data_IF_039807732747
#
_entry.id   IF_039807732747
#
_cell.length_a   1.000
_cell.length_b   1.000
_cell.length_c   1.000
_cell.angle_alpha   90.00
_cell.angle_beta   90.00
_cell.angle_gamma   90.00
#
_symmetry.space_group_name_H-M   'P 1'
#
loop_
_entity.id
_entity.type
_entity.pdbx_description
1 polymer ?
#
# COMPACT_ATOMS: atom_id res chain seq x y z
N UNK A 1 -0.12 -21.30 -3.11
CA UNK A 1 0.98 -21.10 -3.40
C UNK A 1 0.99 -22.35 -4.76
N UNK A 2 1.72 -21.74 -5.51
CA UNK A 2 2.00 -22.68 -6.94
C UNK A 2 3.94 -22.52 -7.01
N UNK A 3 4.61 -24.11 -6.83
CA UNK A 3 5.85 -24.05 -7.06
C UNK A 3 6.62 -24.57 -8.58
N UNK A 4 7.29 -23.95 -9.11
CA UNK A 4 7.66 -24.90 -10.12
C UNK A 4 8.91 -25.19 -9.75
N UNK A 5 9.57 -26.92 -9.93
CA UNK A 5 10.38 -27.55 -10.29
C UNK A 5 10.90 -27.93 -11.05
N UNK A 6 12.49 -27.90 -11.26
CA UNK A 6 13.39 -28.75 -11.75
C UNK A 6 14.31 -29.48 -11.17
N UNK A 7 14.13 -31.07 -11.59
CA UNK A 7 15.49 -31.72 -11.09
C UNK A 7 14.87 -31.95 -9.30
N UNK A 8 14.04 -31.31 -9.05
CA UNK A 8 13.04 -31.56 -7.78
C UNK A 8 13.88 -30.05 -7.00
N UNK A 9 15.02 -29.36 -7.84
CA UNK A 9 14.85 -28.13 -7.13
C UNK A 9 14.04 -26.70 -7.30
N UNK A 10 13.53 -26.07 -6.48
CA UNK A 10 12.44 -25.05 -6.78
C UNK A 10 12.87 -24.13 -7.75
N UNK A 11 12.04 -23.42 -8.91
CA UNK A 11 13.13 -22.55 -9.66
C UNK A 11 12.17 -21.55 -9.88
N UNK A 12 11.04 -21.42 -9.63
CA UNK A 12 9.63 -20.35 -9.47
C UNK A 12 9.14 -20.58 -9.06
N UNK A 13 8.12 -19.71 -8.56
CA UNK A 13 6.95 -19.79 -7.88
C UNK A 13 5.45 -18.69 -8.36
N UNK A 14 4.58 -18.91 -8.28
CA UNK A 14 3.48 -18.15 -8.27
C UNK A 14 2.74 -18.03 -6.92
N UNK A 15 2.33 -16.85 -6.41
CA UNK A 15 1.28 -16.59 -5.73
C UNK A 15 -0.18 -16.00 -6.12
N UNK A 16 -1.29 -16.16 -4.99
CA UNK A 16 -1.94 -15.48 -5.18
C UNK A 16 -2.58 -14.90 -3.93
N UNK A 17 -3.49 -13.95 -3.76
CA UNK A 17 -4.15 -13.40 -2.69
C UNK A 17 -5.92 -13.10 -2.94
N UNK A 18 -6.65 -13.62 -2.33
CA UNK A 18 -8.32 -13.44 -2.48
C UNK A 18 -8.57 -12.11 -1.68
N UNK A 19 -9.41 -11.38 -2.04
CA UNK A 19 -10.50 -10.52 -1.47
C UNK A 19 -11.54 -11.68 -0.73
N UNK A 20 -11.94 -11.58 0.74
CA UNK A 20 -13.04 -12.10 1.35
C UNK A 20 -14.41 -12.61 0.10
N UNK A 21 -14.62 -10.63 0.10
CA UNK A 21 -15.72 -10.28 -0.84
C UNK A 21 -15.35 -10.15 -2.33
N UNK A 22 -15.54 -10.23 -3.21
CA UNK A 22 -15.43 -9.45 -4.73
C UNK A 22 -14.85 -10.66 -5.72
N UNK A 23 -14.40 -10.30 -6.85
CA UNK A 23 -14.26 -10.89 -7.79
C UNK A 23 -13.03 -10.87 -8.31
N UNK A 24 -11.82 -10.21 -7.47
CA UNK A 24 -10.32 -9.84 -7.73
C UNK A 24 -9.86 -10.80 -6.72
N UNK A 25 -8.37 -10.93 -7.79
CA UNK A 25 -7.25 -11.59 -7.06
C UNK A 25 -5.92 -10.95 -7.16
N UNK A 26 -5.10 -10.30 -6.34
CA UNK A 26 -3.59 -10.14 -6.75
C UNK A 26 -2.87 -11.28 -6.89
N UNK A 27 -2.28 -11.26 -7.82
CA UNK A 27 -1.28 -12.46 -8.30
C UNK A 27 0.03 -11.59 -8.62
N UNK A 28 1.35 -13.25 -7.97
CA UNK A 28 2.27 -12.50 -8.27
C UNK A 28 3.18 -13.86 -8.55
N UNK A 29 4.18 -13.58 -9.73
CA UNK A 29 5.31 -14.92 -10.57
C UNK A 29 6.52 -14.42 -10.53
N UNK A 30 7.16 -15.01 -9.65
CA UNK A 30 8.75 -15.18 -9.79
C UNK A 30 9.15 -16.25 -10.40
N UNK A 31 10.36 -16.01 -11.16
CA UNK A 31 11.38 -17.41 -11.73
C UNK A 31 13.14 -16.62 -11.50
N UNK A 32 13.77 -17.53 -10.58
CA UNK A 32 15.29 -17.18 -10.76
C UNK A 32 15.65 -16.86 -11.64
N UNK A 33 16.81 -15.98 -11.58
CA UNK A 33 17.03 -15.58 -12.79
C UNK A 33 17.70 -16.30 -14.00
N UNK A 34 18.27 -17.16 -13.58
CA UNK A 34 19.05 -18.21 -14.50
C UNK A 34 18.29 -19.47 -14.55
N UNK A 35 16.55 -19.45 -14.26
CA UNK A 35 15.88 -20.01 -15.17
C UNK A 35 14.75 -19.51 -15.93
N UNK A 36 14.92 -18.10 -16.23
CA UNK A 36 14.43 -17.24 -17.08
C UNK A 36 14.16 -17.57 -18.44
N UNK A 37 13.43 -17.12 -19.32
CA UNK A 37 13.25 -17.83 -20.77
C UNK A 37 12.98 -18.80 -21.37
N UNK A 38 12.51 -19.58 -20.06
CA UNK A 38 12.58 -21.42 -20.34
C UNK A 38 11.29 -21.37 -20.32
N UNK A 39 10.30 -20.83 -20.89
CA UNK A 39 8.56 -20.75 -20.47
C UNK A 39 8.18 -20.99 -18.83
N UNK A 40 9.12 -20.87 -17.84
CA UNK A 40 8.46 -21.14 -17.08
C UNK A 40 7.56 -20.33 -15.69
N UNK A 41 7.93 -18.94 -15.99
CA UNK A 41 6.72 -17.63 -15.94
C UNK A 41 5.64 -17.66 -16.93
N UNK A 42 5.63 -18.16 -17.73
CA UNK A 42 4.17 -18.53 -19.02
C UNK A 42 3.44 -19.42 -17.97
N UNK A 43 4.00 -20.86 -17.79
CA UNK A 43 3.72 -21.82 -16.97
C UNK A 43 3.21 -21.66 -15.94
N UNK A 44 3.55 -20.63 -14.90
CA UNK A 44 3.65 -20.14 -13.38
C UNK A 44 2.60 -19.47 -13.59
N UNK A 45 2.27 -18.45 -14.96
CA UNK A 45 0.81 -17.30 -14.63
C UNK A 45 -0.13 -18.07 -15.27
N UNK A 46 -0.10 -19.09 -16.72
CA UNK A 46 -1.35 -19.78 -16.93
C UNK A 46 -2.03 -20.75 -15.67
N UNK A 47 -1.18 -21.33 -15.29
CA UNK A 47 -1.30 -21.89 -13.57
C UNK A 47 -2.30 -21.11 -12.29
N UNK A 48 -1.50 -20.26 -12.04
CA UNK A 48 -2.30 -19.30 -10.96
C UNK A 48 -3.57 -18.30 -11.66
N UNK A 49 -3.29 -18.08 -13.03
CA UNK A 49 -4.58 -17.11 -13.55
C UNK A 49 -5.80 -18.71 -13.62
N UNK A 50 -5.67 -19.60 -14.12
CA UNK A 50 -6.52 -20.60 -14.00
C UNK A 50 -7.23 -21.02 -12.77
N UNK A 51 -6.16 -21.18 -11.86
CA UNK A 51 -6.56 -21.59 -10.16
C UNK A 51 -7.27 -20.38 -9.62
N UNK A 52 -6.74 -19.33 -10.17
CA UNK A 52 -7.94 -17.91 -9.25
C UNK A 52 -9.21 -17.42 -10.40
N UNK A 53 -9.46 -18.00 -11.42
CA UNK A 53 -10.70 -18.28 -12.17
C UNK A 53 -11.86 -19.62 -11.42
N UNK A 54 -10.81 -20.33 -11.31
CA UNK A 54 -11.33 -21.60 -10.65
C UNK A 54 -12.11 -21.61 -9.73
N UNK A 55 -11.35 -20.46 -8.54
CA UNK A 55 -12.07 -20.08 -7.11
C UNK A 55 -13.12 -18.85 -7.53
N UNK A 56 -13.51 -18.68 -8.41
CA UNK A 56 -14.70 -17.61 -8.76
C UNK A 56 -14.46 -15.99 -9.38
N UNK A 57 -12.60 -15.74 -9.36
CA UNK A 57 -12.14 -14.35 -9.58
C UNK A 57 -12.26 -14.08 -11.02
N UNK A 58 -12.77 -12.73 -11.56
CA UNK A 58 -12.86 -12.34 -12.87
C UNK A 58 -11.40 -11.52 -13.21
N UNK A 59 -11.20 -10.90 -12.21
CA UNK A 59 -9.57 -10.08 -12.09
C UNK A 59 -9.13 -10.51 -11.70
N UNK A 60 -7.42 -10.35 -12.20
CA UNK A 60 -6.31 -10.22 -11.52
C UNK A 60 -5.62 -9.00 -11.73
N UNK A 61 -4.87 -8.80 -10.56
CA UNK A 61 -3.87 -7.83 -10.10
C UNK A 61 -2.75 -7.85 -9.81
N UNK A 62 -1.49 -7.61 -10.45
CA UNK A 62 -0.22 -7.79 -10.48
C UNK A 62 0.57 -6.31 -9.82
N UNK A 63 1.34 -6.66 -9.27
CA UNK A 63 1.88 -5.12 -8.88
C UNK A 63 3.76 -5.91 -8.99
N UNK A 64 4.07 -5.05 -9.82
CA UNK A 64 5.70 -5.16 -10.45
C UNK A 64 6.62 -4.01 -9.99
N UNK A 65 7.87 -4.53 -9.52
CA UNK A 65 8.78 -3.07 -9.44
C UNK A 65 9.34 -2.92 -11.02
N UNK A 66 9.10 -1.62 -11.25
CA UNK A 66 9.47 -1.04 -12.31
C UNK A 66 11.13 -1.24 -11.87
N UNK A 67 11.78 -1.75 -13.52
CA UNK A 67 13.00 -1.36 -13.51
C UNK A 67 13.45 -0.30 -14.82
N UNK A 68 14.30 0.74 -14.16
CA UNK A 68 14.31 1.49 -15.06
C UNK A 68 15.30 1.22 -16.30
N UNK A 69 14.77 1.66 -17.44
CA UNK A 69 15.66 1.14 -18.65
C UNK A 69 15.44 2.59 -19.32
N UNK A 70 16.61 3.21 -20.22
CA UNK A 70 16.65 4.18 -21.53
C UNK A 70 16.13 3.49 -22.84
N UNK A 71 15.14 4.45 -23.23
CA UNK A 71 14.13 3.97 -24.26
C UNK A 71 12.45 4.43 -24.57
N UNK A 72 11.56 4.03 -25.61
CA UNK A 72 10.54 4.61 -25.20
C UNK A 72 9.85 3.71 -23.68
N UNK A 73 8.75 4.55 -23.79
CA UNK A 73 8.02 4.53 -22.36
C UNK A 73 6.74 4.41 -22.46
N UNK A 74 5.69 3.65 -21.48
CA UNK A 74 4.78 2.73 -21.81
C UNK A 74 3.97 4.00 -20.83
N UNK A 75 2.79 4.88 -21.38
CA UNK A 75 2.35 5.18 -20.35
C UNK A 75 0.96 4.18 -19.50
N UNK A 76 0.46 4.65 -18.16
CA UNK A 76 -0.59 4.15 -17.36
C UNK A 76 -1.82 4.91 -17.68
N UNK A 77 -2.76 4.14 -17.30
CA UNK A 77 -4.20 4.60 -17.66
C UNK A 77 -4.12 5.92 -17.56
N UNK A 78 -3.68 5.98 -16.37
CA UNK A 78 -4.19 7.53 -15.62
C UNK A 78 -3.59 8.43 -16.46
N UNK A 79 -2.88 8.60 -17.12
CA UNK A 79 -1.74 9.81 -17.83
C UNK A 79 -0.83 9.53 -16.37
N UNK A 80 -0.55 9.49 -15.55
CA UNK A 80 0.35 9.62 -14.73
C UNK A 80 1.44 8.49 -14.51
N UNK A 81 2.70 8.71 -14.47
CA UNK A 81 3.68 7.77 -14.40
C UNK A 81 3.97 6.96 -16.04
N UNK A 82 4.67 6.31 -16.05
CA UNK A 82 5.28 5.04 -17.17
C UNK A 82 5.94 4.55 -16.69
N UNK A 83 6.52 3.08 -17.02
CA UNK A 83 7.49 2.07 -17.57
C UNK A 83 8.26 2.07 -18.17
N UNK A 84 9.30 1.39 -18.57
CA UNK A 84 10.05 1.00 -20.02
C UNK A 84 9.49 0.51 -21.38
N UNK A 85 8.99 0.05 -22.21
CA UNK A 85 8.19 0.00 -22.96
C UNK A 85 9.06 -1.34 -23.59
N UNK A 86 10.07 -1.51 -23.19
CA UNK A 86 10.94 -2.68 -23.47
C UNK A 86 11.07 -3.85 -22.79
N UNK A 87 11.07 -3.13 -21.44
CA UNK A 87 11.38 -3.78 -19.95
C UNK A 87 10.73 -5.54 -19.88
N UNK A 88 11.07 -6.46 -19.73
CA UNK A 88 11.23 -7.92 -19.79
C UNK A 88 9.49 -7.79 -19.25
N UNK A 89 9.65 -7.65 -18.21
CA UNK A 89 8.07 -7.83 -17.63
C UNK A 89 7.15 -7.06 -17.81
N UNK A 90 7.35 -5.49 -18.14
CA UNK A 90 6.14 -5.27 -19.47
C UNK A 90 5.71 -5.91 -20.11
N UNK A 91 6.61 -6.36 -21.38
CA UNK A 91 6.68 -7.03 -22.52
C UNK A 91 5.96 -8.46 -22.05
N UNK A 92 6.14 -9.01 -21.29
CA UNK A 92 5.63 -10.24 -20.61
C UNK A 92 3.88 -10.46 -19.82
N UNK A 93 3.62 -8.93 -19.46
CA UNK A 93 2.59 -8.89 -18.69
C UNK A 93 1.65 -8.20 -20.59
N UNK A 94 2.13 -7.36 -21.04
CA UNK A 94 0.91 -6.70 -22.32
C UNK A 94 0.89 -8.45 -23.44
N UNK A 95 1.86 -9.15 -23.25
CA UNK A 95 1.84 -10.37 -24.20
C UNK A 95 0.29 -11.45 -23.52
N UNK A 96 0.39 -11.17 -22.18
CA UNK A 96 -0.61 -12.19 -21.41
C UNK A 96 -1.77 -11.23 -21.13
N UNK A 97 -2.30 -10.19 -22.19
CA UNK A 97 -3.07 -9.50 -21.69
C UNK A 97 -3.66 -8.30 -20.74
N UNK A 98 -2.44 -8.23 -19.54
CA UNK A 98 -2.77 -6.88 -18.75
C UNK A 98 -2.38 -5.71 -19.38
N UNK A 99 -3.38 -4.97 -18.65
CA UNK A 99 -2.93 -3.48 -18.91
C UNK A 99 -2.45 -2.49 -18.25
N UNK A 100 -1.90 -1.54 -18.19
CA UNK A 100 -0.78 -0.50 -17.09
C UNK A 100 -2.15 -0.06 -16.80
N UNK A 101 -2.43 0.16 -15.70
CA UNK A 101 -3.78 0.91 -14.86
C UNK A 101 -2.98 2.11 -14.29
N UNK A 102 -1.89 1.73 -13.52
CA UNK A 102 -1.19 2.93 -12.06
C UNK A 102 -0.26 2.60 -12.37
N UNK A 103 0.95 3.26 -11.74
CA UNK A 103 2.46 4.04 -11.70
C UNK A 103 2.53 3.94 -9.87
N UNK A 104 3.59 3.39 -9.24
CA UNK A 104 2.94 4.01 -8.09
C UNK A 104 5.15 4.33 -7.79
N UNK A 105 4.96 5.61 -6.44
CA UNK A 105 6.07 6.08 -6.82
C UNK A 105 6.40 5.09 -5.06
N UNK A 106 7.58 4.70 -4.69
CA UNK A 106 8.53 4.05 -3.95
C UNK A 106 9.31 4.83 -3.32
N UNK A 107 8.92 6.16 -2.38
CA UNK A 107 9.67 6.72 -1.29
C UNK A 107 10.09 6.47 0.12
N UNK A 108 11.06 7.41 0.62
CA UNK A 108 11.70 6.75 1.51
C UNK A 108 12.26 7.91 2.07
N UNK A 109 11.75 7.81 3.47
CA UNK A 109 12.43 9.32 4.45
C UNK A 109 13.45 8.68 5.44
N UNK A 110 14.13 9.00 5.67
CA UNK A 110 15.65 9.03 6.49
C UNK A 110 14.77 9.42 7.86
N UNK A 111 15.19 8.37 8.87
CA UNK A 111 14.95 9.00 10.38
C UNK A 111 16.47 9.06 11.17
N UNK A 112 16.22 10.11 12.10
CA UNK A 112 15.32 10.89 12.70
C UNK A 112 15.08 11.69 11.86
N UNK A 113 13.48 12.19 11.61
CA UNK A 113 13.29 13.59 11.39
C UNK A 113 13.88 14.92 11.93
N UNK A 114 14.61 16.07 10.91
CA UNK A 114 15.41 17.06 11.94
C UNK A 114 13.75 18.03 11.94
N UNK A 115 14.03 18.38 13.23
CA UNK A 115 13.56 19.48 13.99
C UNK A 115 11.65 18.81 14.07
N UNK A 116 12.14 17.27 14.21
CA UNK A 116 10.21 17.11 14.08
C UNK A 116 9.16 17.49 15.07
N UNK A 117 9.88 17.81 16.48
CA UNK A 117 9.31 18.42 17.75
C UNK A 117 8.37 19.67 17.03
N UNK A 118 9.47 20.56 17.07
CA UNK A 118 8.61 21.94 16.65
C UNK A 118 7.89 22.06 15.01
N UNK A 119 8.43 20.86 13.98
CA UNK A 119 6.82 20.32 12.84
C UNK A 119 6.01 20.32 13.18
N UNK A 120 5.92 19.34 14.67
CA UNK A 120 4.63 18.68 15.00
C UNK A 120 3.58 20.12 16.02
N UNK A 121 4.60 21.13 16.69
CA UNK A 121 4.35 21.92 16.94
C UNK A 121 3.96 22.83 15.94
N UNK A 122 4.29 23.21 15.19
CA UNK A 122 3.27 24.31 13.90
C UNK A 122 2.06 23.40 13.44
N UNK A 123 2.78 21.78 13.12
CA UNK A 123 1.47 21.49 12.78
C UNK A 123 -0.07 21.62 13.54
N UNK A 124 0.65 21.27 14.81
CA UNK A 124 -1.13 21.31 15.75
C UNK A 124 -1.71 22.54 15.86
N UNK A 125 -1.04 23.93 15.99
CA UNK A 125 -1.38 25.09 15.80
C UNK A 125 -1.94 25.63 14.64
N UNK A 126 -1.47 25.01 13.60
CA UNK A 126 -2.36 25.33 12.23
C UNK A 126 -3.17 24.82 11.60
N UNK A 127 -3.62 23.34 12.36
CA UNK A 127 -4.71 22.41 12.31
C UNK A 127 -6.00 22.89 13.12
N UNK A 128 -5.89 23.82 13.83
CA UNK A 128 -6.96 24.12 15.20
C UNK A 128 -7.93 23.40 15.91
N UNK A 129 -8.96 22.80 15.86
CA UNK A 129 -9.60 22.22 17.08
C UNK A 129 -9.50 20.42 16.69
N UNK A 130 -8.48 20.05 16.42
CA UNK A 130 -8.31 18.63 16.11
C UNK A 130 -7.06 18.07 17.04
N UNK A 131 -7.53 16.90 17.71
CA UNK A 131 -6.23 16.35 18.26
C UNK A 131 -6.07 15.00 17.62
N UNK A 132 -4.80 14.73 17.95
CA UNK A 132 -4.37 13.29 17.59
C UNK A 132 -4.21 12.45 18.98
N UNK A 133 -4.36 11.22 18.37
CA UNK A 133 -4.11 9.90 19.36
C UNK A 133 -3.54 8.60 18.22
N UNK A 134 -2.28 8.31 19.77
CA UNK A 134 -1.99 7.17 18.63
C UNK A 134 -1.78 6.15 19.74
N UNK A 135 -1.53 4.90 19.10
CA UNK A 135 -1.29 3.50 19.76
C UNK A 135 -0.72 2.62 19.30
N UNK A 136 -0.31 1.31 19.28
CA UNK A 136 0.17 0.22 19.38
C UNK A 136 -0.59 -0.72 19.19
N UNK A 137 -0.58 -1.71 18.19
CA UNK A 137 -1.42 -2.78 18.56
C UNK A 137 -2.91 -2.82 18.40
N UNK A 138 -3.89 -2.96 19.34
CA UNK A 138 -5.31 -3.31 18.50
C UNK A 138 -6.30 -2.01 18.69
N UNK A 139 -6.97 -1.58 18.05
CA UNK A 139 -7.78 -0.57 18.62
C UNK A 139 -8.63 -0.12 19.74
N UNK A 140 -8.23 1.04 20.14
CA UNK A 140 -8.68 1.16 21.20
C UNK A 140 -10.78 0.82 21.08
N UNK A 141 -11.50 0.59 22.19
CA UNK A 141 -13.22 0.02 21.94
C UNK A 141 -13.42 1.44 21.84
N UNK A 142 -12.88 2.87 22.12
CA UNK A 142 -13.86 3.87 22.38
C UNK A 142 -13.56 4.55 20.81
N UNK A 143 -12.57 4.04 19.73
CA UNK A 143 -12.33 4.55 18.61
C UNK A 143 -12.97 3.49 17.17
N UNK A 144 -13.41 2.48 17.60
CA UNK A 144 -13.36 1.06 16.59
C UNK A 144 -14.89 1.52 15.62
N UNK A 145 -15.52 2.45 16.05
CA UNK A 145 -16.58 2.97 15.02
C UNK A 145 -16.34 3.74 14.28
N UNK A 146 -15.23 4.96 14.35
CA UNK A 146 -14.71 5.50 13.84
C UNK A 146 -13.65 5.31 12.93
N UNK A 147 -12.39 4.26 13.34
CA UNK A 147 -11.33 3.34 12.68
C UNK A 147 -12.57 2.68 11.38
N UNK A 148 -13.63 2.03 11.46
CA UNK A 148 -14.10 1.56 10.71
C UNK A 148 -15.06 2.10 9.65
N UNK A 149 -15.59 3.56 10.06
CA UNK A 149 -15.66 4.52 8.76
C UNK A 149 -14.49 5.16 8.03
N UNK A 150 -13.41 5.17 8.65
CA UNK A 150 -12.33 5.73 7.90
C UNK A 150 -11.78 4.69 7.32
N UNK A 151 -11.54 3.48 7.63
CA UNK A 151 -10.95 2.69 6.71
C UNK A 151 -12.38 1.80 5.46
N UNK A 152 -13.42 2.78 5.81
CA UNK A 152 -14.74 2.23 4.69
C UNK A 152 -13.92 3.53 3.90
N UNK A 153 -13.61 4.43 3.89
CA UNK A 153 -13.73 5.53 3.31
C UNK A 153 -12.51 5.33 2.61
N UNK A 154 -11.73 4.74 2.96
CA UNK A 154 -10.25 4.32 2.33
C UNK A 154 -10.32 3.92 1.26
N UNK A 155 -11.20 2.67 1.34
CA UNK A 155 -11.38 2.15 -0.21
C UNK A 155 -11.97 2.86 -1.27
N UNK A 156 -12.94 4.15 -0.95
CA UNK A 156 -13.39 4.99 -1.63
C UNK A 156 -13.08 6.24 -2.16
N UNK A 157 -11.95 6.74 -1.39
CA UNK A 157 -11.37 7.84 -1.65
C UNK A 157 -9.90 8.59 -2.22
N UNK A 158 -9.69 7.26 -2.25
CA UNK A 158 -7.84 6.96 -2.55
C UNK A 158 -8.37 6.83 -4.11
N UNK A 159 -7.28 7.21 -5.09
CA UNK A 159 -7.27 6.67 -6.11
C UNK A 159 -6.55 4.88 -6.64
N UNK A 160 -7.63 4.72 -7.40
CA UNK A 160 -7.28 3.18 -7.48
C UNK A 160 -7.34 2.99 -8.89
N UNK A 161 -7.04 4.01 -9.63
CA UNK A 161 -7.52 3.96 -11.68
C UNK A 161 -8.21 3.42 -12.05
N UNK A 162 -7.65 2.19 -12.88
CA UNK A 162 -8.19 1.15 -13.44
C UNK A 162 -8.43 -0.27 -13.05
N UNK A 163 -7.16 -0.37 -11.75
CA UNK A 163 -7.46 -1.61 -10.91
C UNK A 163 -8.91 -1.40 -10.20
N UNK A 164 -9.86 -0.40 -10.26
CA UNK A 164 -11.38 -1.10 -9.62
C UNK A 164 -11.49 -2.29 -8.55
N UNK A 165 -10.49 -1.58 -7.68
CA UNK A 165 -10.38 -2.08 -6.18
C UNK A 165 -11.75 -1.99 -5.61
N UNK A 166 -12.54 -3.21 -5.12
CA UNK A 166 -14.01 -3.18 -4.58
C UNK A 166 -13.55 -2.21 -3.23
N UNK A 167 -15.33 -1.78 -3.19
CA UNK A 167 -15.86 -1.00 -2.02
C UNK A 167 -15.31 -1.85 -1.07
N UNK A 168 -14.85 -1.96 -0.10
CA UNK A 168 -14.52 -2.43 1.44
C UNK A 168 -15.57 -1.97 2.29
N UNK A 169 -16.65 -2.29 2.95
CA UNK A 169 -17.20 -2.14 4.54
C UNK A 169 -16.48 -2.51 4.99
N UNK A 170 -16.70 -1.27 6.32
CA UNK A 170 -16.05 -1.88 7.76
C UNK A 170 -16.60 -2.08 8.52
N UNK A 171 -16.93 -2.69 9.45
CA UNK A 171 -17.71 -2.49 10.82
C UNK A 171 -16.42 -2.62 12.08
N UNK A 172 -17.41 -2.48 13.18
CA UNK A 172 -16.24 -2.46 14.54
C UNK A 172 -15.97 -3.78 14.76
N UNK A 173 -16.74 -4.77 14.35
CA UNK A 173 -16.22 -6.04 14.74
C UNK A 173 -15.46 -6.71 13.81
N UNK A 174 -15.18 -6.47 12.46
CA UNK A 174 -14.27 -6.46 11.14
C UNK A 174 -13.27 -6.14 11.88
N UNK A 175 -12.89 -4.47 11.77
CA UNK A 175 -11.80 -3.70 13.09
C UNK A 175 -11.22 -5.17 13.93
N UNK A 176 -12.21 -5.20 15.26
CA UNK A 176 -11.85 -6.31 16.10
C UNK A 176 -11.17 -7.58 15.40
N UNK A 177 -11.53 -8.32 14.75
CA UNK A 177 -11.43 -9.22 13.91
C UNK A 177 -9.75 -9.23 12.90
N UNK A 178 -9.61 -7.98 12.51
CA UNK A 178 -8.26 -7.84 11.82
C UNK A 178 -7.66 -7.48 12.35
N UNK A 179 -7.62 -6.25 13.94
CA UNK A 179 -6.73 -6.48 14.60
C UNK A 179 -6.26 -7.43 15.87
N UNK A 180 -7.15 -8.10 15.60
CA UNK A 180 -6.56 -9.45 16.02
C UNK A 180 -6.24 -10.70 15.73
N UNK A 181 -5.82 -10.48 13.80
CA UNK A 181 -5.27 -11.45 12.85
C UNK A 181 -3.72 -10.57 13.31
N UNK A 182 -3.91 -9.62 13.12
CA UNK A 182 -2.65 -8.38 12.66
C UNK A 182 -1.64 -8.29 14.33
N UNK A 183 -2.40 -8.80 15.15
CA UNK A 183 -1.57 -9.21 16.28
C UNK A 183 -0.90 -10.44 16.70
N UNK A 184 -1.18 -11.76 15.74
CA UNK A 184 -0.78 -12.95 15.32
C UNK A 184 1.09 -12.32 14.25
N UNK A 185 0.77 -11.33 13.72
CA UNK A 185 1.86 -11.12 13.04
C UNK A 185 3.09 -10.48 14.10
N UNK A 186 4.27 -10.97 13.20
CA UNK A 186 5.47 -10.07 13.73
C UNK A 186 5.91 -8.69 13.71
N UNK A 187 4.58 -8.41 13.56
CA UNK A 187 5.28 -6.79 12.79
C UNK A 187 3.94 -5.90 13.29
N UNK A 188 4.08 -4.96 14.39
CA UNK A 188 3.09 -4.53 15.39
C UNK A 188 3.04 -3.37 14.37
N UNK A 189 1.37 -2.72 14.44
CA UNK A 189 0.79 -1.63 13.95
C UNK A 189 0.71 -0.44 14.97
N UNK A 190 1.20 0.70 14.45
CA UNK A 190 1.23 1.96 14.77
C UNK A 190 0.14 2.42 14.16
N UNK A 191 -0.67 3.04 14.93
CA UNK A 191 -1.53 4.24 14.15
C UNK A 191 -1.80 4.98 14.78
N UNK A 192 -2.30 6.35 13.84
CA UNK A 192 -2.45 7.60 15.09
C UNK A 192 -3.52 8.42 14.11
N UNK A 193 -5.02 8.32 14.84
CA UNK A 193 -6.04 9.22 14.00
C UNK A 193 -6.04 10.53 14.84
N UNK A 194 -6.92 11.27 14.21
CA UNK A 194 -7.32 13.00 14.01
C UNK A 194 -8.52 12.95 14.81
N UNK A 195 -8.89 13.14 15.80
CA UNK A 195 -10.40 14.09 16.32
C UNK A 195 -10.64 15.12 15.84
N UNK A 196 -11.45 15.32 15.24
CA UNK A 196 -12.49 16.57 15.56
C UNK A 196 -13.06 17.07 16.93
N UNK A 197 -12.05 17.72 17.62
CA UNK A 197 -12.70 18.12 19.32
C UNK A 197 -14.33 18.39 19.02
N UNK A 198 -14.53 19.31 18.62
CA UNK A 198 -16.52 19.82 18.71
C UNK A 198 -17.36 18.78 18.25
N UNK A 199 -16.89 18.05 17.40
CA UNK A 199 -17.91 16.71 17.20
C UNK A 199 -17.56 15.32 17.50
N UNK A 200 -16.29 14.67 18.21
CA UNK A 200 -16.05 13.48 18.78
C UNK A 200 -15.37 12.54 17.74
N UNK A 201 -15.57 13.25 16.41
CA UNK A 201 -15.51 12.41 15.47
C UNK A 201 -14.15 12.40 14.85
N UNK A 202 -13.66 10.93 14.21
CA UNK A 202 -12.47 10.56 13.81
C UNK A 202 -12.69 10.77 12.28
N UNK A 203 -11.70 11.92 12.10
CA UNK A 203 -11.57 12.54 10.68
C UNK A 203 -10.30 12.71 9.85
N UNK A 204 -9.24 11.55 10.20
CA UNK A 204 -8.16 11.23 9.69
C UNK A 204 -7.58 10.27 10.29
N UNK A 205 -6.93 8.94 9.56
CA UNK A 205 -5.47 8.52 10.49
C UNK A 205 -4.72 8.31 9.59
N UNK A 206 -3.62 7.55 9.94
CA UNK A 206 -2.21 7.14 9.22
C UNK A 206 -2.23 5.78 9.95
N UNK A 207 -0.98 5.23 9.54
CA UNK A 207 -0.54 3.68 9.97
C UNK A 207 0.76 2.87 9.32
N UNK A 208 1.56 2.66 10.58
CA UNK A 208 2.66 2.24 10.32
C UNK A 208 3.25 0.71 10.60
N UNK A 209 3.75 0.04 9.44
CA UNK A 209 4.43 -1.42 9.85
C UNK A 209 5.48 -1.12 10.84
N UNK A 210 5.70 -1.31 12.35
CA UNK A 210 6.50 -1.16 12.70
C UNK A 210 7.47 -2.63 13.00
N UNK A 211 8.82 -2.15 12.43
CA UNK A 211 9.71 -2.98 12.16
C UNK A 211 10.05 -3.63 13.68
N UNK A 212 10.64 -5.09 13.99
CA UNK A 212 11.22 -5.92 14.87
C UNK A 212 12.17 -6.22 14.82
N UNK A 213 13.06 -5.74 14.11
CA UNK A 213 14.50 -6.25 13.80
C UNK A 213 15.14 -4.81 13.72
N UNK A 214 16.13 -4.41 14.43
CA UNK A 214 17.05 -3.04 14.24
C UNK A 214 17.97 -3.28 12.54
N UNK A 215 17.65 -2.17 12.06
CA UNK A 215 18.28 -1.94 10.28
C UNK A 215 17.09 -1.84 9.69
N UNK A 216 15.77 -2.73 10.03
CA UNK A 216 14.81 -2.72 8.92
C UNK A 216 13.86 -1.56 9.15
N UNK A 217 13.37 -1.13 7.82
CA UNK A 217 12.38 0.54 7.89
C UNK A 217 11.29 -0.21 7.69
N UNK A 218 10.02 0.83 8.84
CA UNK A 218 8.96 0.89 8.70
C UNK A 218 8.22 0.89 7.54
N UNK A 219 7.12 0.65 7.61
CA UNK A 219 6.29 0.48 6.77
C UNK A 219 4.85 1.35 6.38
N UNK A 220 4.85 2.54 6.16
CA UNK A 220 3.23 3.15 5.57
C UNK A 220 2.57 2.64 5.30
N UNK A 221 1.30 2.09 5.80
CA UNK A 221 0.23 1.19 5.40
C UNK A 221 -0.52 2.15 4.78
N UNK A 222 -1.65 3.22 5.09
CA UNK A 222 -2.52 4.45 4.73
C UNK A 222 -2.33 5.17 5.49
N UNK A 223 -3.01 5.57 4.87
CA UNK A 223 -2.91 7.95 4.97
C UNK A 223 -4.36 8.33 4.64
N UNK A 224 -5.80 8.52 5.67
CA UNK A 224 -6.71 9.40 4.72
C UNK A 224 -6.97 10.34 5.78
N UNK A 225 -7.22 11.54 4.61
CA UNK A 225 -8.63 12.60 5.64
C UNK A 225 -9.54 12.71 4.66
N UNK A 226 -10.75 12.55 6.14
CA UNK A 226 -12.09 12.88 5.34
C UNK A 226 -12.17 14.27 4.10
N UNK A 227 -12.67 14.11 3.36
CA UNK A 227 -12.97 15.11 2.28
C UNK A 227 -13.40 16.35 2.83
N UNK A 228 -14.53 16.47 3.53
CA UNK A 228 -15.04 17.46 4.31
C UNK A 228 -14.20 18.01 5.20
N UNK A 229 -12.75 17.39 5.59
CA UNK A 229 -11.66 17.71 6.76
C UNK A 229 -10.51 18.11 6.03
N UNK A 230 -10.44 17.94 4.70
CA UNK A 230 -9.32 18.21 3.66
C UNK A 230 -8.67 19.78 3.90
N UNK A 231 -7.41 20.39 3.50
CA UNK A 231 -7.11 21.58 3.44
C UNK A 231 -6.72 22.37 5.34
N UNK A 232 -6.86 21.55 6.06
CA UNK A 232 -6.54 21.76 7.43
C UNK A 232 -5.03 21.31 7.45
N UNK A 233 -4.39 20.92 6.78
CA UNK A 233 -3.10 20.25 7.40
C UNK A 233 -2.86 18.36 8.11
N UNK A 234 -4.12 17.93 8.20
CA UNK A 234 -4.16 16.56 8.82
C UNK A 234 -3.64 15.68 8.76
N UNK A 235 -3.09 15.13 7.17
CA UNK A 235 -2.22 14.44 6.68
C UNK A 235 -0.82 14.34 7.13
N UNK A 236 -0.65 16.09 7.53
CA UNK A 236 0.94 16.07 7.95
C UNK A 236 0.87 15.87 9.41
N UNK A 237 0.01 16.65 9.79
CA UNK A 237 -0.26 16.23 11.39
C UNK A 237 -0.15 14.57 12.10
N UNK A 238 -0.99 14.07 11.17
CA UNK A 238 -1.18 12.72 11.41
C UNK A 238 0.30 11.85 11.28
N UNK A 239 0.89 11.88 10.08
CA UNK A 239 2.20 11.61 9.82
C UNK A 239 3.12 12.08 10.79
N UNK A 240 3.55 13.48 11.12
CA UNK A 240 4.09 13.97 12.37
C UNK A 240 4.18 13.07 13.62
N UNK A 241 3.07 13.10 14.18
CA UNK A 241 2.78 12.70 15.43
C UNK A 241 2.87 10.97 15.46
N UNK A 242 2.86 10.71 14.14
CA UNK A 242 2.99 9.06 14.48
C UNK A 242 4.32 8.60 14.13
N UNK A 243 4.89 9.69 13.51
CA UNK A 243 6.66 9.90 13.16
C UNK A 243 7.50 9.93 14.99
N UNK A 244 7.00 10.83 15.43
CA UNK A 244 7.21 11.10 16.93
C UNK A 244 6.89 9.92 17.78
N UNK A 245 5.91 9.11 17.50
CA UNK A 245 5.44 7.94 18.50
C UNK A 245 6.68 6.72 17.73
N UNK A 246 6.58 6.57 16.81
CA UNK A 246 7.81 5.76 16.12
C UNK A 246 9.61 5.82 16.82
N UNK A 247 9.66 7.00 17.08
CA UNK A 247 10.85 7.24 17.64
C UNK A 247 10.89 6.76 18.78
N UNK A 248 9.92 6.56 19.58
CA UNK A 248 9.94 6.38 20.95
C UNK A 248 9.93 4.79 20.86
N UNK A 249 9.37 4.01 19.84
CA UNK A 249 9.39 2.36 20.22
C UNK A 249 10.98 2.28 19.59
N UNK A 250 10.98 1.03 20.32
CA UNK A 250 12.85 -0.36 20.52
C UNK A 250 12.05 -1.17 19.10
N UNK A 251 12.92 -2.01 18.51
CA UNK A 251 14.36 -1.10 18.06
C UNK A 251 13.93 0.10 17.09
N UNK A 252 14.81 0.47 16.99
CA UNK A 252 14.44 2.04 15.92
C UNK A 252 14.60 1.64 14.75
N UNK A 253 13.62 2.63 13.96
CA UNK A 253 13.49 2.17 12.65
C UNK A 253 14.82 3.10 11.78
N UNK A 254 15.85 3.29 10.71
CA UNK A 254 16.37 4.22 10.30
C UNK A 254 15.50 4.53 9.33
N UNK A 255 14.09 4.18 8.62
CA UNK A 255 13.73 4.87 7.63
C UNK A 255 12.03 4.36 7.64
N UNK A 256 11.28 5.40 7.18
CA UNK A 256 9.77 4.86 6.76
C UNK A 256 10.02 4.84 5.23
N UNK A 257 9.80 3.82 4.42
CA UNK A 257 9.12 3.40 3.11
C UNK A 257 7.61 3.43 2.87
N UNK A 258 7.16 4.44 2.14
CA UNK A 258 6.03 4.53 1.11
C UNK A 258 5.89 3.72 0.12
N UNK A 259 4.80 3.54 -0.36
CA UNK A 259 4.10 3.49 -1.60
C UNK A 259 2.85 4.04 -2.37
N UNK A 260 2.98 5.03 -3.35
CA UNK A 260 1.57 5.67 -3.29
C UNK A 260 1.70 6.57 -5.40
N UNK A 261 0.05 5.89 -5.66
CA UNK A 261 0.00 6.21 -6.61
C UNK A 261 0.45 7.50 -7.24
N UNK A 262 0.84 7.99 -8.75
CA UNK A 262 1.64 9.03 -9.24
C UNK A 262 0.42 10.51 -9.82
N UNK A 263 -0.32 10.05 -9.56
CA UNK A 263 -1.83 10.68 -9.60
C UNK A 263 -2.01 11.00 -8.19
N UNK A 264 -1.61 10.50 -6.91
CA UNK A 264 -2.20 11.13 -5.64
C UNK A 264 -1.43 12.37 -5.32
N UNK A 265 -1.67 13.17 -6.01
CA UNK A 265 -0.80 14.23 -5.71
C UNK A 265 -0.87 15.25 -4.25
N UNK A 266 -1.77 14.96 -3.50
CA UNK A 266 -2.36 15.57 -2.20
C UNK A 266 -1.42 14.70 -1.14
N UNK A 267 -0.85 13.30 -1.37
CA UNK A 267 -0.29 12.43 -0.19
C UNK A 267 0.99 12.76 -0.79
N UNK A 268 1.29 13.06 -1.95
CA UNK A 268 2.64 13.23 -2.53
C UNK A 268 3.17 14.34 -1.74
N UNK A 269 2.41 15.76 -2.21
CA UNK A 269 2.96 16.60 -1.45
C UNK A 269 3.21 16.95 -0.12
N UNK A 270 2.21 15.75 0.47
CA UNK A 270 2.48 15.52 2.16
C UNK A 270 4.23 15.23 2.22
N UNK A 271 3.57 14.02 1.73
CA UNK A 271 5.13 13.49 1.65
C UNK A 271 6.35 14.24 1.36
N UNK A 272 6.51 14.93 0.03
CA UNK A 272 7.30 15.92 -0.62
C UNK A 272 7.70 16.28 1.08
N UNK A 273 6.76 17.43 1.96
CA UNK A 273 7.02 18.32 2.97
C UNK A 273 7.74 17.85 3.94
N UNK A 274 7.33 16.28 4.32
CA UNK A 274 8.18 15.78 5.38
C UNK A 274 8.92 15.49 4.98
N UNK A 275 9.72 15.59 3.25
CA UNK A 275 11.53 14.91 2.86
C UNK A 275 11.58 13.68 2.81
N UNK A 276 10.17 12.82 2.37
CA UNK A 276 10.45 11.64 1.34
C UNK A 276 11.38 11.77 -0.18
N UNK A 277 11.73 10.93 -0.32
CA UNK A 277 12.41 11.22 -1.71
C UNK A 277 12.10 9.55 -2.36
N UNK A 278 12.12 10.16 -3.76
CA UNK A 278 11.73 8.25 -4.39
C UNK A 278 12.74 7.82 -4.77
N UNK A 279 12.75 6.78 -4.28
CA UNK A 279 13.93 5.50 -4.60
C UNK A 279 13.92 4.38 -5.42
N UNK A 280 12.48 4.11 -6.06
CA UNK A 280 11.70 3.46 -6.81
C UNK A 280 10.72 3.43 -7.18
N UNK A 281 9.71 2.61 -8.01
CA UNK A 281 8.49 2.99 -8.84
C UNK A 281 8.07 1.27 -8.93
N UNK A 282 7.09 1.07 -8.45
CA UNK A 282 6.19 -0.14 -9.37
C UNK A 282 4.76 0.06 -9.83
N UNK A 283 4.62 -1.17 -10.74
CA UNK A 283 3.85 -0.55 -11.77
C UNK A 283 2.49 -1.70 -10.77
N UNK A 284 1.08 -1.16 -11.14
CA UNK A 284 -0.17 -1.68 -10.94
C UNK A 284 -0.80 -2.26 -12.74
N UNK A 285 -0.83 -3.56 -12.73
CA UNK A 285 -1.56 -4.44 -14.25
C UNK A 285 -2.66 -4.72 -13.66
N UNK A 286 -3.56 -4.92 -14.01
CA UNK A 286 -5.22 -5.49 -14.45
C UNK A 286 -4.88 -6.29 -15.66
N UNK A 287 -5.50 -7.46 -15.18
CA UNK A 287 -6.25 -8.33 -16.53
C UNK A 287 -7.36 -8.88 -16.50
N UNK A 288 -8.70 -8.86 -17.21
CA UNK A 288 -9.84 -9.71 -17.09
C UNK A 288 -9.73 -10.93 -17.47
N UNK A 289 -10.27 -11.56 -16.29
CA UNK A 289 -9.97 -12.93 -16.62
C UNK A 289 -10.82 -13.62 -17.60
N UNK A 290 -11.78 -13.39 -17.89
CA UNK A 290 -13.35 -13.87 -18.29
C UNK A 290 -14.15 -14.70 -17.43
N UNK A 291 -15.86 -14.86 -18.14
CA UNK A 291 -16.37 -16.09 -17.23
C UNK A 291 -15.84 -17.50 -18.23
N UNK A 292 -15.71 -18.37 -16.98
CA UNK A 292 -15.53 -19.97 -17.58
C UNK A 292 -16.53 -20.38 -18.59
#
# INVERSE_FOLDING_TARGET
MIIARRDHEPVGRARYQLELTGDTAWVNVEVLPEHRGRGIGRALADEVESTVRGLGRRKAIAYVPVREQPGPRWPAATGSGSVPAHGRDVRFLLARGYRLEQVERVSRLDLPVPDLDNRLLRARRRSGPYAEHSWVGPTPARWLAGVADLRTRMSTDVPTAGLQEPEIVWTPDRVRHDDALLAEQPRPKLTTVIEHEPSGDLVAFTELSVPIRAGNAAIQLATLVKREHRGHGLGLLAKLANLQRLGELAPPAPSVTTFNAEENVHVLAVNDELGYRPIAYQSGWRKDLGSI
#
